data_IF_244120220575
#
_entry.id   IF_244120220575
#
_cell.length_a   1.000
_cell.length_b   1.000
_cell.length_c   1.000
_cell.angle_alpha   90.00
_cell.angle_beta   90.00
_cell.angle_gamma   90.00
#
_symmetry.space_group_name_H-M   'P 1'
#
loop_
_entity.id
_entity.type
_entity.pdbx_description
1 polymer ?
#
# COMPACT_ATOMS: atom_id res chain seq x y z
N UNK A 1 -47.06 18.29 -14.25
CA UNK A 1 -46.77 17.30 -14.71
C UNK A 1 -46.83 16.01 -14.03
N UNK A 2 -47.62 14.72 -13.90
CA UNK A 2 -47.56 13.61 -13.24
C UNK A 2 -46.79 12.79 -13.86
N UNK A 3 -45.88 12.22 -13.22
CA UNK A 3 -45.04 11.27 -14.16
C UNK A 3 -46.15 10.06 -13.26
N UNK A 4 -45.87 9.16 -14.64
CA UNK A 4 -46.11 7.60 -14.42
C UNK A 4 -45.50 6.67 -13.20
N UNK A 5 -46.22 6.06 -12.90
CA UNK A 5 -45.54 5.24 -11.55
C UNK A 5 -44.23 4.48 -11.69
N UNK A 6 -43.95 4.32 -13.20
CA UNK A 6 -42.62 4.01 -13.58
C UNK A 6 -41.46 4.98 -13.62
N UNK A 7 -42.13 5.92 -13.64
CA UNK A 7 -41.36 6.98 -13.71
C UNK A 7 -40.61 7.59 -12.32
N UNK A 8 -41.40 7.19 -11.02
CA UNK A 8 -41.25 7.70 -9.93
C UNK A 8 -40.19 6.73 -9.22
N UNK A 9 -40.70 5.54 -9.54
CA UNK A 9 -39.57 4.27 -8.56
C UNK A 9 -38.35 4.77 -9.30
N UNK A 10 -38.13 4.81 -10.62
CA UNK A 10 -36.43 5.18 -11.38
C UNK A 10 -36.31 6.69 -10.87
N UNK A 11 -36.93 7.21 -10.53
CA UNK A 11 -35.82 8.63 -10.09
C UNK A 11 -36.05 8.53 -8.27
N UNK A 12 -36.55 7.57 -7.84
CA UNK A 12 -36.04 7.29 -6.63
C UNK A 12 -35.14 6.43 -5.90
N UNK A 13 -35.75 5.07 -7.24
CA UNK A 13 -34.09 4.67 -7.26
C UNK A 13 -32.58 5.20 -7.46
N UNK A 14 -32.96 6.08 -8.24
CA UNK A 14 -31.62 6.92 -8.35
C UNK A 14 -30.99 7.88 -7.16
N UNK A 15 -32.31 8.52 -6.47
CA UNK A 15 -31.76 9.31 -5.48
C UNK A 15 -31.22 8.22 -4.77
N UNK A 16 -31.61 7.10 -4.34
CA UNK A 16 -31.23 6.17 -3.18
C UNK A 16 -29.83 5.44 -3.18
N UNK A 17 -29.22 5.52 -4.99
CA UNK A 17 -28.55 4.84 -5.32
C UNK A 17 -27.13 5.61 -4.82
N UNK A 18 -27.62 7.05 -5.04
CA UNK A 18 -26.20 8.00 -4.50
C UNK A 18 -26.57 8.12 -3.35
N UNK A 19 -27.24 8.45 -2.19
CA UNK A 19 -27.83 8.61 -1.02
C UNK A 19 -27.12 7.27 -0.10
N UNK A 20 -26.51 5.67 -1.10
CA UNK A 20 -26.63 4.39 -0.09
C UNK A 20 -25.48 4.82 0.74
N UNK A 21 -25.63 4.25 1.76
CA UNK A 21 -24.79 3.74 3.00
C UNK A 21 -23.54 3.02 2.51
N UNK A 22 -23.92 2.03 1.71
CA UNK A 22 -22.62 1.46 1.04
C UNK A 22 -21.73 2.49 0.03
N UNK A 23 -22.42 2.98 -0.35
CA UNK A 23 -21.63 3.70 -2.02
C UNK A 23 -20.35 4.64 -0.49
N UNK A 24 -21.23 5.50 0.11
CA UNK A 24 -20.39 5.88 0.75
C UNK A 24 -19.06 5.53 2.01
N UNK A 25 -19.80 4.59 2.63
CA UNK A 25 -18.82 3.37 3.08
C UNK A 25 -17.93 3.03 2.56
N UNK A 26 -18.26 2.07 1.34
CA UNK A 26 -17.05 1.88 0.34
C UNK A 26 -16.55 2.61 -0.31
N UNK A 27 -16.47 4.21 -0.33
CA UNK A 27 -15.73 5.28 -1.12
C UNK A 27 -14.86 5.64 0.07
N UNK A 28 -15.18 5.77 1.11
CA UNK A 28 -14.69 6.02 2.50
C UNK A 28 -13.33 4.65 2.83
N UNK A 29 -13.71 3.89 2.66
CA UNK A 29 -12.98 2.85 3.33
C UNK A 29 -11.55 2.29 2.21
N UNK A 30 -12.11 3.04 0.91
CA UNK A 30 -11.00 2.42 -0.41
C UNK A 30 -10.19 4.19 -0.32
N UNK A 31 -10.95 4.50 0.24
CA UNK A 31 -10.19 6.13 0.17
C UNK A 31 -9.03 6.00 1.57
N UNK A 32 -9.52 5.52 2.51
CA UNK A 32 -8.61 5.28 4.37
C UNK A 32 -7.74 3.90 3.39
N UNK A 33 -7.77 3.24 2.97
CA UNK A 33 -6.95 2.17 2.80
C UNK A 33 -5.72 2.47 1.21
N UNK A 34 -6.43 3.12 0.23
CA UNK A 34 -5.56 3.96 -0.60
C UNK A 34 -4.49 5.25 0.30
N UNK A 35 -4.79 5.72 1.34
CA UNK A 35 -4.15 6.59 1.49
C UNK A 35 -3.04 6.26 2.92
N UNK A 36 -3.62 5.09 3.64
CA UNK A 36 -2.80 4.40 4.67
C UNK A 36 -1.87 3.69 3.72
N UNK A 37 -2.14 2.80 3.21
CA UNK A 37 -1.24 2.13 2.04
C UNK A 37 -0.07 3.12 1.73
N UNK A 38 -0.22 4.17 1.42
CA UNK A 38 0.83 4.94 0.36
C UNK A 38 1.22 5.73 1.87
N UNK A 39 0.87 6.52 2.86
CA UNK A 39 1.90 6.41 4.10
C UNK A 39 2.85 5.40 4.44
N UNK A 40 2.00 4.13 4.57
CA UNK A 40 3.51 2.97 4.85
C UNK A 40 4.31 2.59 3.90
N UNK A 41 4.14 2.86 2.38
CA UNK A 41 5.02 2.99 1.28
C UNK A 41 6.12 4.23 1.70
N UNK A 42 5.70 5.51 2.04
CA UNK A 42 6.47 6.61 1.68
C UNK A 42 6.97 6.25 3.43
N UNK A 43 6.82 5.48 5.05
CA UNK A 43 6.88 5.63 5.89
C UNK A 43 8.35 3.97 5.62
N UNK A 44 8.57 3.25 5.10
CA UNK A 44 9.52 2.16 4.87
C UNK A 44 10.50 3.00 3.98
N UNK A 45 10.20 3.77 2.76
CA UNK A 45 11.09 4.09 2.18
C UNK A 45 11.47 4.99 2.72
N UNK A 46 11.03 6.39 3.90
CA UNK A 46 11.77 6.68 4.80
C UNK A 46 12.85 6.48 6.01
N UNK A 47 12.82 5.22 6.25
CA UNK A 47 12.81 4.31 7.00
C UNK A 47 14.51 3.77 6.22
N UNK A 48 13.73 3.14 5.24
CA UNK A 48 15.34 2.59 4.58
C UNK A 48 15.89 3.59 4.00
N UNK A 49 15.96 4.94 3.66
CA UNK A 49 16.54 6.29 3.33
C UNK A 49 17.27 6.55 4.91
N UNK A 50 16.53 6.48 5.72
CA UNK A 50 17.44 7.11 6.84
C UNK A 50 18.29 6.40 7.65
N UNK A 51 18.38 4.99 7.37
CA UNK A 51 19.60 3.81 7.68
C UNK A 51 20.36 3.61 6.30
N UNK A 52 20.23 3.46 4.74
CA UNK A 52 20.93 3.22 3.73
C UNK A 52 21.50 4.62 3.37
N UNK A 53 20.83 5.84 3.62
CA UNK A 53 21.27 7.13 2.79
C UNK A 53 21.42 7.42 1.66
N UNK A 54 20.37 6.00 0.87
CA UNK A 54 20.35 6.59 -0.44
C UNK A 54 18.45 6.03 -0.70
N UNK A 55 18.03 6.43 -1.92
CA UNK A 55 16.78 6.33 -2.43
C UNK A 55 17.03 5.36 -3.61
N UNK A 56 18.36 4.63 -4.11
CA UNK A 56 18.29 4.14 -5.37
C UNK A 56 18.20 2.48 -5.55
N UNK A 57 17.40 2.00 -5.88
CA UNK A 57 17.49 0.60 -5.84
C UNK A 57 18.49 -0.04 -5.81
N UNK A 58 19.05 0.10 -6.81
CA UNK A 58 20.13 -0.32 -7.42
C UNK A 58 21.54 -0.13 -5.89
N UNK A 59 21.92 1.14 -5.03
CA UNK A 59 22.14 1.16 -3.87
C UNK A 59 21.63 0.22 -2.72
N UNK A 60 20.15 0.41 -3.10
CA UNK A 60 19.68 -0.60 -1.64
C UNK A 60 20.46 -2.11 -2.16
N UNK A 61 19.78 -2.44 -3.49
CA UNK A 61 20.59 -3.89 -3.99
C UNK A 61 21.84 -4.42 -3.22
N UNK A 62 23.35 -3.68 -3.75
CA UNK A 62 24.37 -3.38 -3.32
C UNK A 62 24.65 -3.38 -2.04
N UNK A 63 23.90 -2.83 -0.82
CA UNK A 63 24.03 -3.09 0.54
C UNK A 63 23.02 -4.34 0.88
N UNK A 64 22.51 -4.99 0.40
CA UNK A 64 21.92 -6.19 1.16
C UNK A 64 22.37 -7.25 0.43
N UNK A 65 22.94 -6.81 -0.46
CA UNK A 65 24.15 -8.26 -1.44
C UNK A 65 25.19 -7.93 -0.39
N UNK A 66 26.03 -7.18 0.06
CA UNK A 66 26.85 -7.08 1.08
C UNK A 66 26.68 -7.57 2.18
N UNK A 67 25.80 -7.71 2.86
CA UNK A 67 25.30 -7.77 4.24
C UNK A 67 24.98 -9.62 3.89
N UNK A 68 24.22 -9.87 3.09
CA UNK A 68 24.39 -11.22 2.62
C UNK A 68 25.81 -11.69 3.11
N UNK A 69 26.68 -11.70 2.17
CA UNK A 69 28.37 -11.97 2.51
C UNK A 69 28.73 -11.82 3.40
N UNK A 70 28.34 -10.85 4.17
CA UNK A 70 29.35 -10.85 5.39
C UNK A 70 28.68 -12.11 6.30
N UNK A 71 27.23 -11.87 6.15
CA UNK A 71 26.55 -12.94 6.78
C UNK A 71 26.98 -14.36 6.51
N UNK A 72 27.16 -14.64 5.15
CA UNK A 72 27.64 -16.08 4.91
C UNK A 72 29.30 -16.16 5.15
N UNK A 73 29.58 -15.47 4.79
CA UNK A 73 31.43 -15.50 4.97
C UNK A 73 31.75 -15.62 6.57
N UNK A 74 31.12 -15.40 7.42
CA UNK A 74 31.15 -15.47 9.12
C UNK A 74 31.20 -17.75 8.98
N UNK A 75 30.18 -17.83 8.41
CA UNK A 75 29.66 -19.13 8.66
C UNK A 75 30.71 -20.12 7.82
N UNK A 76 31.53 -19.54 6.74
CA UNK A 76 32.69 -20.15 6.15
C UNK A 76 33.52 -20.15 7.03
N UNK A 77 33.80 -19.50 7.94
CA UNK A 77 35.20 -19.07 8.74
C UNK A 77 35.08 -20.02 9.77
N UNK A 78 34.13 -20.39 10.23
CA UNK A 78 33.82 -21.05 11.62
C UNK A 78 34.31 -23.04 10.95
N UNK A 79 34.11 -22.83 9.47
CA UNK A 79 33.73 -24.59 9.08
C UNK A 79 35.50 -24.92 8.79
N UNK A 80 36.83 -23.83 8.98
CA UNK A 80 37.72 -23.75 8.60
C UNK A 80 38.85 -24.34 9.92
N UNK A 81 38.50 -23.94 11.19
CA UNK A 81 38.68 -24.01 12.44
C UNK A 81 38.33 -25.86 12.97
N UNK A 82 37.89 -26.36 12.49
CA UNK A 82 37.52 -27.92 12.83
C UNK A 82 38.59 -28.67 11.37
#
# INVERSE_FOLDING_TARGET
MHLTPEGVTLVKAIKDAINSELATSGGLTYFLLGGLSSCFILLGSSLLYANSGTTILDGIYVITSLSDIGNNGHASAENILY
#
